data_IF_781785711492
#
_entry.id   IF_781785711492
#
_cell.length_a   1.000
_cell.length_b   1.000
_cell.length_c   1.000
_cell.angle_alpha   90.00
_cell.angle_beta   90.00
_cell.angle_gamma   90.00
#
_symmetry.space_group_name_H-M   'P 1'
#
loop_
_entity.id
_entity.type
_entity.pdbx_description
1 polymer ?
#
# COMPACT_ATOMS: atom_id res chain seq x y z
N UNK A 1 31.70 1.26 -15.31
CA UNK A 1 31.16 0.38 -16.08
C UNK A 1 31.32 -0.43 -14.70
N UNK A 2 29.88 -0.24 -14.47
CA UNK A 2 29.25 -2.05 -12.77
C UNK A 2 28.18 -2.51 -13.69
N UNK A 3 29.39 -3.83 -13.99
CA UNK A 3 28.73 -4.79 -14.36
C UNK A 3 27.11 -4.87 -13.35
N UNK A 4 26.50 -5.10 -13.87
CA UNK A 4 25.22 -5.83 -12.96
C UNK A 4 24.91 -7.14 -12.95
N UNK A 5 25.22 -8.14 -12.04
CA UNK A 5 25.28 -9.29 -12.71
C UNK A 5 23.81 -10.07 -12.34
N UNK A 6 23.36 -10.25 -13.94
CA UNK A 6 21.90 -11.13 -14.05
C UNK A 6 21.79 -12.24 -12.91
N UNK A 7 21.35 -12.15 -11.88
CA UNK A 7 21.02 -13.40 -11.15
C UNK A 7 20.29 -14.43 -12.16
N UNK A 8 20.99 -15.24 -12.50
CA UNK A 8 20.01 -16.57 -12.65
C UNK A 8 19.13 -17.27 -11.93
N UNK A 9 17.87 -17.04 -12.29
CA UNK A 9 16.91 -17.81 -11.45
C UNK A 9 16.88 -19.27 -11.87
N UNK A 10 17.84 -19.77 -11.18
CA UNK A 10 17.87 -21.85 -10.99
C UNK A 10 16.34 -22.32 -10.87
N UNK A 11 15.66 -22.40 -11.96
CA UNK A 11 14.64 -23.88 -11.77
C UNK A 11 15.46 -25.04 -11.36
N UNK A 12 14.86 -25.46 -10.34
CA UNK A 12 15.51 -26.31 -9.12
C UNK A 12 13.78 -27.61 -9.65
N UNK A 13 14.26 -28.04 -10.88
CA UNK A 13 13.30 -29.52 -10.99
C UNK A 13 13.79 -30.25 -10.00
N UNK A 14 13.33 -30.16 -8.98
CA UNK A 14 13.55 -31.53 -7.94
C UNK A 14 12.32 -32.28 -7.82
N UNK A 15 12.81 -33.48 -8.28
CA UNK A 15 12.33 -34.75 -8.80
C UNK A 15 11.30 -35.05 -7.69
N UNK A 16 9.78 -34.72 -7.50
CA UNK A 16 8.97 -35.12 -6.58
C UNK A 16 7.48 -34.82 -6.59
N UNK A 17 6.79 -35.41 -7.24
CA UNK A 17 5.33 -35.02 -6.79
C UNK A 17 4.85 -33.64 -7.44
N UNK A 18 3.77 -33.50 -8.32
CA UNK A 18 3.17 -32.18 -8.64
C UNK A 18 2.88 -31.02 -7.40
N UNK A 19 3.76 -29.95 -7.11
CA UNK A 19 3.35 -29.33 -5.72
C UNK A 19 2.45 -28.22 -6.76
N UNK A 20 1.72 -27.93 -6.98
CA UNK A 20 0.78 -27.27 -7.25
C UNK A 20 -0.71 -27.42 -6.32
N UNK A 21 -0.92 -26.31 -5.30
CA UNK A 21 -1.82 -26.42 -4.72
C UNK A 21 -2.99 -25.74 -5.26
N UNK A 22 -4.08 -26.18 -5.11
CA UNK A 22 -5.06 -25.09 -6.01
C UNK A 22 -5.80 -24.09 -5.25
N UNK A 23 -5.54 -22.83 -5.29
CA UNK A 23 -5.76 -21.74 -4.87
C UNK A 23 -7.08 -21.53 -3.91
N UNK A 24 -7.05 -21.15 -2.90
CA UNK A 24 -8.52 -21.48 -1.81
C UNK A 24 -9.24 -20.16 -2.64
N UNK A 25 -8.55 -19.26 -2.35
CA UNK A 25 -9.25 -17.67 -3.21
C UNK A 25 -10.20 -17.69 -4.43
N UNK A 26 -9.58 -18.66 -5.04
CA UNK A 26 -9.83 -18.44 -6.55
C UNK A 26 -11.17 -18.73 -7.02
N UNK A 27 -11.78 -19.19 -6.25
CA UNK A 27 -13.72 -19.15 -6.63
C UNK A 27 -14.42 -17.95 -6.06
N UNK A 28 -13.49 -17.71 -5.21
CA UNK A 28 -13.85 -16.25 -4.42
C UNK A 28 -14.10 -14.74 -5.43
N UNK A 29 -12.50 -14.96 -5.44
CA UNK A 29 -12.49 -13.90 -6.64
C UNK A 29 -13.00 -14.20 -8.18
N UNK A 30 -13.41 -15.38 -8.86
CA UNK A 30 -14.13 -15.25 -10.01
C UNK A 30 -15.63 -15.08 -9.77
N UNK A 31 -15.78 -15.29 -8.36
CA UNK A 31 -16.77 -14.61 -8.37
C UNK A 31 -17.36 -12.88 -8.61
N UNK A 32 -16.08 -11.89 -8.11
CA UNK A 32 -15.90 -11.02 -8.98
C UNK A 32 -15.85 -10.73 -9.96
N UNK A 33 -15.50 -11.43 -10.96
CA UNK A 33 -15.08 -11.32 -11.83
C UNK A 33 -16.40 -10.88 -12.93
N UNK A 34 -16.98 -11.64 -13.04
CA UNK A 34 -18.24 -11.41 -13.75
C UNK A 34 -18.96 -9.84 -13.75
N UNK A 35 -18.82 -9.34 -13.02
CA UNK A 35 -18.89 -7.68 -12.51
C UNK A 35 -17.75 -7.01 -12.98
N UNK A 36 -16.44 -7.59 -13.39
CA UNK A 36 -15.33 -6.70 -13.47
C UNK A 36 -14.73 -6.71 -15.00
N UNK A 37 -14.50 -5.39 -15.66
CA UNK A 37 -14.57 -5.17 -17.36
C UNK A 37 -12.97 -5.87 -17.06
N UNK A 38 -12.10 -6.21 -16.49
CA UNK A 38 -10.77 -6.74 -16.90
C UNK A 38 -10.42 -8.10 -16.18
N UNK A 39 -9.43 -8.88 -16.62
CA UNK A 39 -9.26 -10.18 -15.87
C UNK A 39 -8.92 -9.60 -14.56
N UNK A 40 -9.48 -10.59 -13.58
CA UNK A 40 -8.89 -10.48 -11.89
C UNK A 40 -7.84 -11.71 -11.74
N UNK A 41 -6.83 -11.28 -11.24
CA UNK A 41 -5.46 -12.26 -11.45
C UNK A 41 -5.52 -12.40 -9.68
N UNK A 42 -4.72 -13.42 -9.00
CA UNK A 42 -3.97 -13.71 -8.05
C UNK A 42 -2.78 -14.23 -7.72
N UNK A 43 -1.79 -13.56 -6.86
CA UNK A 43 -0.77 -14.22 -6.80
C UNK A 43 -0.39 -15.81 -6.56
N UNK A 44 0.02 -16.58 -7.38
CA UNK A 44 0.55 -17.80 -7.81
C UNK A 44 1.86 -18.09 -6.18
N UNK A 45 2.53 -17.42 -6.19
CA UNK A 45 3.32 -16.86 -4.95
C UNK A 45 2.66 -16.11 -3.70
N UNK A 46 2.81 -16.28 -2.57
CA UNK A 46 2.15 -15.95 -1.79
C UNK A 46 3.20 -16.51 -0.40
N UNK A 47 4.04 -15.58 0.78
CA UNK A 47 4.62 -16.29 1.66
C UNK A 47 3.90 -16.95 2.38
N UNK A 48 4.14 -18.29 3.04
CA UNK A 48 3.40 -19.26 4.08
C UNK A 48 2.68 -18.77 5.07
N UNK A 49 3.03 -17.43 5.79
CA UNK A 49 2.45 -16.98 6.79
C UNK A 49 1.02 -15.81 6.39
N UNK A 50 1.03 -15.74 5.17
CA UNK A 50 -0.11 -15.52 4.99
C UNK A 50 -1.34 -16.60 4.36
N UNK A 51 -2.94 -15.79 5.00
CA UNK A 51 -3.48 -16.60 5.00
C UNK A 51 -4.93 -16.59 3.65
N UNK A 52 -4.68 -17.43 2.36
CA UNK A 52 -5.23 -17.01 1.27
C UNK A 52 -6.35 -17.26 1.03
N UNK A 53 -7.05 -18.57 2.20
CA UNK A 53 -8.31 -18.34 2.36
C UNK A 53 -9.30 -17.69 3.16
N UNK A 54 -8.41 -16.51 3.94
CA UNK A 54 -9.00 -15.56 4.96
C UNK A 54 -8.90 -14.24 3.64
N UNK A 55 -8.53 -14.09 2.30
CA UNK A 55 -8.49 -12.91 1.29
C UNK A 55 -10.11 -11.93 1.60
N UNK A 56 -9.55 -11.03 1.58
CA UNK A 56 -10.69 -9.77 1.64
C UNK A 56 -10.73 -9.60 0.33
N UNK A 57 -12.00 -9.57 -0.17
CA UNK A 57 -12.03 -9.10 -1.42
C UNK A 57 -12.77 -7.85 -2.04
N UNK A 58 -12.45 -6.33 -2.00
CA UNK A 58 -13.30 -5.51 -2.46
C UNK A 58 -13.21 -4.93 -3.78
N UNK A 59 -14.50 -4.62 -4.32
CA UNK A 59 -14.26 -3.86 -5.56
C UNK A 59 -14.88 -2.84 -5.46
N UNK A 60 -14.50 -1.61 -5.95
CA UNK A 60 -14.05 -0.36 -5.89
C UNK A 60 -15.10 0.29 -7.78
N UNK A 61 -16.23 1.22 -7.60
CA UNK A 61 -16.73 1.34 -8.84
C UNK A 61 -16.21 2.47 -9.24
N UNK A 62 -15.03 3.17 -8.70
CA UNK A 62 -14.50 4.17 -8.79
C UNK A 62 -13.06 4.17 -8.23
N UNK A 63 -12.18 3.56 -9.31
CA UNK A 63 -10.86 3.98 -8.88
C UNK A 63 -9.98 5.05 -9.38
N UNK A 64 -8.67 5.34 -8.85
CA UNK A 64 -7.76 6.44 -8.85
C UNK A 64 -8.26 7.64 -10.33
N UNK A 65 -8.66 6.67 -11.46
CA UNK A 65 -9.17 7.58 -12.46
C UNK A 65 -10.69 7.27 -12.91
N UNK A 66 -11.52 6.87 -11.96
CA UNK A 66 -13.06 7.13 -12.16
C UNK A 66 -13.36 5.28 -12.56
N UNK A 67 -12.54 4.41 -13.31
CA UNK A 67 -12.72 2.98 -13.15
C UNK A 67 -12.54 2.27 -11.96
N UNK A 68 -13.39 1.01 -12.55
CA UNK A 68 -13.91 -0.01 -11.39
C UNK A 68 -11.98 -0.70 -10.76
N UNK A 69 -11.99 -1.04 -9.70
CA UNK A 69 -10.69 -1.61 -9.37
C UNK A 69 -10.84 -3.15 -8.16
N UNK A 70 -10.48 -3.38 -8.37
CA UNK A 70 -10.30 -4.80 -7.29
C UNK A 70 -9.27 -4.65 -6.61
N UNK A 71 -9.49 -4.95 -5.16
CA UNK A 71 -8.44 -5.25 -4.26
C UNK A 71 -9.07 -6.39 -3.64
N UNK A 72 -7.53 -7.25 -3.31
CA UNK A 72 -7.05 -8.34 -2.66
C UNK A 72 -6.41 -7.89 -1.82
N UNK A 73 -6.83 -8.04 -0.22
CA UNK A 73 -6.28 -7.94 0.92
C UNK A 73 -5.61 -9.66 1.87
N UNK A 74 -4.58 -9.45 1.64
CA UNK A 74 -4.23 -10.71 2.45
C UNK A 74 -3.46 -10.22 3.98
N UNK A 75 -4.10 -11.18 4.79
CA UNK A 75 -3.24 -11.33 6.13
C UNK A 75 -2.36 -12.00 6.62
N UNK A 76 -1.64 -12.08 7.31
CA UNK A 76 -0.55 -13.21 8.25
C UNK A 76 -1.75 -13.45 9.59
N UNK A 77 -1.91 -14.63 9.90
CA UNK A 77 -2.40 -15.55 11.12
C UNK A 77 -2.27 -14.66 12.46
N UNK A 78 -1.15 -13.41 12.26
CA UNK A 78 -0.73 -12.24 13.66
C UNK A 78 -1.83 -11.81 13.14
N UNK A 79 -2.24 -10.98 14.29
CA UNK A 79 -3.20 -10.09 14.29
C UNK A 79 -2.38 -9.18 13.82
N UNK A 80 -1.33 -8.40 14.22
CA UNK A 80 -0.58 -7.19 14.45
C UNK A 80 0.79 -7.56 12.93
N UNK A 81 0.58 -8.82 12.25
CA UNK A 81 1.38 -9.23 11.15
C UNK A 81 0.97 -8.47 10.04
N UNK A 82 2.42 -8.58 9.08
CA UNK A 82 2.43 -7.95 7.98
C UNK A 82 1.05 -7.98 7.05
N UNK A 83 0.52 -6.75 6.25
CA UNK A 83 -0.83 -6.67 5.29
C UNK A 83 0.03 -6.53 3.75
N UNK A 84 -0.23 -7.51 3.03
CA UNK A 84 -0.32 -7.21 1.51
C UNK A 84 -1.16 -6.88 0.81
N UNK A 85 -2.16 -5.85 -0.03
CA UNK A 85 -2.94 -5.28 -1.09
C UNK A 85 -2.29 -5.50 -2.76
N UNK A 86 -3.11 -5.98 -3.16
CA UNK A 86 -3.18 -6.58 -5.10
C UNK A 86 -4.16 -5.17 -5.30
N UNK A 87 -3.95 -4.54 -5.55
CA UNK A 87 -5.07 -3.98 -6.61
C UNK A 87 -4.80 -3.67 -7.85
N UNK A 88 -6.08 -3.77 -8.67
CA UNK A 88 -6.19 -3.90 -10.28
C UNK A 88 -7.10 -3.24 -11.18
N UNK A 89 -7.19 -2.48 -11.66
CA UNK A 89 -7.19 -1.90 -12.31
C UNK A 89 -6.88 -1.68 -14.08
N UNK A 90 -7.91 -0.74 -15.11
CA UNK A 90 -7.17 -0.23 -16.01
C UNK A 90 -7.10 0.76 -15.96
N UNK A 91 -6.08 1.58 -16.79
CA UNK A 91 -5.58 2.97 -16.53
C UNK A 91 -6.59 3.67 -17.56
N UNK A 92 -6.72 4.85 -17.17
CA UNK A 92 -7.27 5.58 -18.02
C UNK A 92 -6.58 5.84 -19.56
N UNK A 93 -5.13 7.03 -18.44
CA UNK A 93 -4.02 6.88 -19.28
C UNK A 93 -2.65 6.25 -18.77
N UNK A 94 -1.82 5.67 -19.57
CA UNK A 94 -1.14 4.95 -18.61
C UNK A 94 0.22 5.56 -18.57
N UNK A 95 0.05 6.25 -20.25
CA UNK A 95 1.19 7.43 -19.63
C UNK A 95 1.26 8.26 -18.34
N UNK A 96 0.19 8.74 -18.14
CA UNK A 96 0.13 10.42 -17.02
C UNK A 96 0.09 9.07 -16.12
N UNK A 97 0.07 8.07 -15.46
CA UNK A 97 -0.03 7.39 -14.41
C UNK A 97 1.51 6.73 -13.53
N UNK A 98 2.44 7.32 -14.36
CA UNK A 98 3.71 7.46 -13.86
C UNK A 98 4.22 7.81 -11.98
N UNK A 99 4.28 7.10 -11.04
CA UNK A 99 4.10 7.57 -9.82
C UNK A 99 5.47 8.34 -9.65
N UNK A 100 5.04 9.51 -9.31
CA UNK A 100 6.02 10.16 -8.58
C UNK A 100 6.83 9.72 -7.80
N UNK A 101 8.22 9.87 -7.73
CA UNK A 101 9.44 9.35 -7.16
C UNK A 101 9.28 7.82 -7.24
N UNK A 102 8.98 7.03 -8.01
CA UNK A 102 9.26 5.46 -8.80
C UNK A 102 10.60 5.53 -9.46
N UNK A 103 11.21 4.32 -8.86
CA UNK A 103 12.41 3.89 -10.10
C UNK A 103 11.99 3.18 -10.81
N UNK A 104 12.07 2.88 -12.04
CA UNK A 104 11.71 1.79 -12.94
C UNK A 104 12.32 0.51 -12.72
N UNK A 105 11.46 -0.45 -12.59
CA UNK A 105 12.56 -1.85 -12.58
C UNK A 105 12.30 -2.83 -13.75
N UNK A 106 12.85 -4.10 -14.63
CA UNK A 106 12.34 -4.91 -15.03
C UNK A 106 11.68 -6.12 -14.28
N UNK A 107 10.34 -5.95 -15.05
CA UNK A 107 9.37 -7.57 -14.43
C UNK A 107 9.37 -8.63 -15.64
N UNK A 108 9.02 -9.40 -14.98
CA UNK A 108 8.61 -10.68 -15.90
C UNK A 108 7.43 -9.84 -17.53
N UNK A 109 6.72 -8.80 -16.97
CA UNK A 109 5.73 -8.04 -17.53
C UNK A 109 6.14 -7.14 -18.69
N UNK A 110 7.15 -7.11 -18.20
CA UNK A 110 8.18 -5.94 -19.11
C UNK A 110 8.73 -4.39 -18.12
N UNK A 111 8.45 -3.26 -18.21
CA UNK A 111 8.68 -2.31 -17.44
C UNK A 111 7.49 -2.45 -16.40
N UNK A 112 8.05 -2.02 -15.01
CA UNK A 112 7.44 -1.69 -13.74
C UNK A 112 7.58 -0.42 -13.21
N UNK A 113 7.13 -0.29 -12.02
CA UNK A 113 7.87 0.20 -10.90
C UNK A 113 8.09 0.47 -9.60
N UNK A 114 9.31 0.25 -8.79
CA UNK A 114 9.19 0.82 -8.21
C UNK A 114 9.16 2.31 -7.05
N UNK A 115 8.20 2.01 -6.11
CA UNK A 115 7.94 2.92 -4.99
C UNK A 115 8.56 2.73 -3.71
N UNK A 116 9.49 3.22 -3.32
CA UNK A 116 9.70 3.51 -2.02
C UNK A 116 9.52 4.47 -1.29
N UNK A 117 8.87 5.13 -0.02
CA UNK A 117 8.36 6.32 0.51
C UNK A 117 8.18 5.98 1.78
N UNK A 118 9.08 6.28 2.66
CA UNK A 118 8.83 6.74 4.29
C UNK A 118 7.88 5.15 4.88
N UNK A 119 7.94 4.19 4.10
CA UNK A 119 7.51 3.20 4.80
C UNK A 119 6.53 2.13 3.85
N UNK A 120 6.18 2.90 2.83
CA UNK A 120 5.40 2.09 2.35
C UNK A 120 6.60 1.34 0.95
N UNK A 121 6.39 0.25 0.89
CA UNK A 121 7.00 -0.56 -0.65
C UNK A 121 5.68 -1.25 -1.54
N UNK A 122 6.08 -0.26 -2.82
CA UNK A 122 4.90 -0.95 -4.03
C UNK A 122 5.49 -1.23 -4.91
N UNK A 123 5.26 -2.25 -5.30
CA UNK A 123 5.49 -3.34 -6.95
C UNK A 123 4.04 -2.41 -7.77
N UNK A 124 4.45 -1.76 -9.25
CA UNK A 124 3.52 -1.31 -9.95
C UNK A 124 4.01 -2.04 -11.73
N UNK A 125 3.04 -2.80 -11.90
CA UNK A 125 3.16 -3.41 -13.22
C UNK A 125 2.22 -3.00 -14.26
N UNK A 126 2.01 -3.46 -15.54
CA UNK A 126 1.24 -3.52 -16.27
C UNK A 126 1.24 -5.40 -16.56
N UNK A 127 0.18 -5.60 -16.79
CA UNK A 127 0.37 -7.14 -16.92
C UNK A 127 -1.41 -7.09 -18.19
N UNK A 128 -0.56 -7.04 -19.66
CA UNK A 128 -1.60 -7.07 -20.71
C UNK A 128 -1.82 -5.65 -20.55
N UNK A 129 -3.54 -5.34 -20.63
CA UNK A 129 -4.34 -4.12 -20.02
C UNK A 129 -4.55 -3.25 -18.89
N UNK A 130 -4.23 -4.79 -17.69
CA UNK A 130 -4.28 -4.53 -16.58
C UNK A 130 -3.19 -4.14 -15.53
N UNK A 131 -3.18 -2.80 -15.02
CA UNK A 131 -2.35 -2.22 -13.61
C UNK A 131 -3.08 -3.15 -13.23
N UNK A 132 -1.47 -3.44 -12.32
CA UNK A 132 -1.35 -4.16 -11.14
C UNK A 132 -0.67 -3.38 -9.84
N UNK A 133 -0.93 -3.24 -8.82
CA UNK A 133 -0.04 -2.64 -7.66
C UNK A 133 0.17 -3.77 -6.56
N UNK A 134 1.28 -3.98 -6.00
CA UNK A 134 1.38 -4.95 -5.15
C UNK A 134 2.21 -4.22 -4.13
N UNK A 135 1.81 -4.11 -2.49
CA UNK A 135 2.12 -3.24 -1.94
C UNK A 135 1.75 -3.39 -0.22
N UNK A 136 2.34 -3.21 0.43
CA UNK A 136 2.49 -3.38 2.20
C UNK A 136 2.55 -2.04 2.88
N UNK A 137 1.51 -1.46 3.30
CA UNK A 137 1.58 -0.02 4.18
C UNK A 137 2.07 -0.08 4.87
N UNK A 138 2.53 -1.14 5.62
CA UNK A 138 3.56 -1.00 6.94
C UNK A 138 4.85 -0.85 6.59
N UNK A 139 5.84 0.11 7.19
CA UNK A 139 7.11 0.18 6.83
C UNK A 139 7.54 -1.04 6.78
N UNK A 140 8.43 -1.79 5.89
CA UNK A 140 9.67 -2.74 5.99
C UNK A 140 8.73 -3.92 6.54
N UNK A 141 8.05 -4.50 6.61
CA UNK A 141 7.13 -5.53 7.16
C UNK A 141 7.19 -6.76 6.00
N UNK A 142 7.79 -6.36 4.63
CA UNK A 142 7.70 -6.88 4.07
C UNK A 142 9.08 -6.90 2.82
N UNK A 143 10.00 -7.61 3.04
CA UNK A 143 11.01 -7.25 1.75
C UNK A 143 10.48 -7.05 0.04
N UNK A 144 11.44 -6.42 -0.48
CA UNK A 144 11.19 -5.92 -2.10
C UNK A 144 11.68 -6.79 -2.85
N UNK A 145 12.02 -8.53 -2.52
CA UNK A 145 11.70 -9.49 -3.26
C UNK A 145 10.38 -10.39 -2.63
N UNK A 146 9.85 -10.43 -1.76
CA UNK A 146 8.43 -10.78 -1.65
C UNK A 146 7.51 -9.92 -2.72
N UNK A 147 7.22 -8.55 -2.50
CA UNK A 147 6.59 -8.32 -3.28
C UNK A 147 6.69 -8.25 -4.76
N UNK A 148 7.89 -8.66 -5.09
CA UNK A 148 8.29 -8.96 -6.84
C UNK A 148 8.06 -10.11 -7.19
N UNK A 149 8.22 -10.75 -6.29
CA UNK A 149 8.05 -12.67 -6.32
C UNK A 149 6.34 -12.50 -6.46
N UNK A 150 5.99 -11.97 -5.72
CA UNK A 150 4.00 -11.96 -5.58
C UNK A 150 3.68 -11.22 -7.01
N UNK A 151 4.49 -10.08 -7.46
CA UNK A 151 4.00 -9.51 -8.40
C UNK A 151 4.25 -9.67 -9.59
N UNK A 152 5.02 -10.64 -9.94
CA UNK A 152 6.24 -11.30 -10.79
C UNK A 152 4.67 -12.88 -11.08
N UNK A 153 4.49 -13.43 -10.01
CA UNK A 153 3.42 -14.54 -10.34
C UNK A 153 1.98 -14.08 -10.12
N UNK A 154 1.52 -12.83 -10.44
CA UNK A 154 0.30 -12.84 -10.76
C UNK A 154 -0.07 -13.61 -12.01
N UNK A 155 -1.37 -14.30 -11.98
CA UNK A 155 -2.09 -14.92 -12.99
C UNK A 155 -3.67 -14.91 -12.75
N UNK A 156 -4.20 -15.34 -13.74
CA UNK A 156 -5.48 -15.52 -13.84
C UNK A 156 -5.86 -16.25 -12.83
N UNK A 157 -7.08 -16.03 -12.31
CA UNK A 157 -7.58 -16.75 -11.25
C UNK A 157 -8.89 -17.66 -11.49
N UNK A 158 -8.80 -17.86 -12.58
CA UNK A 158 -8.91 -19.41 -13.53
C UNK A 158 -8.19 -20.46 -13.45
N UNK A 159 -6.79 -19.84 -13.36
CA UNK A 159 -5.76 -21.23 -13.40
C UNK A 159 -5.94 -21.69 -12.27
N UNK A 160 -6.08 -20.78 -11.26
CA UNK A 160 -6.32 -21.98 -9.57
C UNK A 160 -5.33 -22.19 -9.14
N UNK A 161 -3.64 -21.82 -9.62
CA UNK A 161 -2.64 -22.56 -9.13
C UNK A 161 -1.90 -21.44 -8.26
N UNK A 162 -1.34 -22.36 -7.19
CA UNK A 162 -0.39 -21.62 -6.51
C UNK A 162 1.31 -22.37 -6.55
N UNK A 163 2.14 -21.36 -6.34
CA UNK A 163 3.51 -22.02 -6.49
C UNK A 163 4.41 -22.18 -5.37
N UNK A 164 4.66 -23.34 -4.96
CA UNK A 164 6.16 -23.44 -3.75
C UNK A 164 6.99 -22.52 -4.08
N UNK A 165 7.31 -20.95 -3.87
CA UNK A 165 8.40 -20.37 -4.21
C UNK A 165 9.38 -20.47 -2.63
N UNK A 166 10.79 -19.93 -3.37
CA UNK A 166 11.42 -19.84 -1.94
C UNK A 166 12.48 -18.37 -2.71
N UNK A 167 11.82 -17.73 -1.68
CA UNK A 167 12.80 -16.34 -1.38
C UNK A 167 13.82 -16.00 -0.75
N UNK A 168 15.35 -15.58 -0.35
CA UNK A 168 15.98 -15.81 0.18
C UNK A 168 16.30 -14.48 1.13
N UNK A 169 15.02 -14.03 1.43
CA UNK A 169 14.69 -12.86 1.95
C UNK A 169 13.81 -12.74 3.19
N UNK A 170 14.04 -11.98 4.48
CA UNK A 170 13.24 -12.17 5.72
C UNK A 170 11.65 -11.20 5.33
N UNK A 171 10.55 -11.91 5.62
CA UNK A 171 9.90 -11.62 5.41
C UNK A 171 9.07 -9.96 5.84
N UNK A 172 9.97 -10.20 7.17
CA UNK A 172 9.83 -8.83 7.93
C UNK A 172 11.23 -8.58 8.38
N UNK A 173 11.06 -6.95 7.97
CA UNK A 173 12.35 -5.90 7.96
C UNK A 173 12.28 -5.81 9.79
N UNK A 174 13.63 -6.05 10.34
CA UNK A 174 13.50 -5.48 11.33
C UNK A 174 13.88 -4.24 11.54
N UNK A 175 13.43 -2.84 11.05
CA UNK A 175 14.12 -1.73 10.91
C UNK A 175 13.10 -0.79 12.01
N UNK A 176 13.74 0.11 12.40
CA UNK A 176 13.04 0.81 13.44
C UNK A 176 12.07 1.53 12.17
N UNK A 177 11.37 1.76 13.09
CA UNK A 177 10.15 3.19 12.23
C UNK A 177 10.82 4.39 12.43
N UNK A 178 10.24 5.01 10.85
CA UNK A 178 10.90 6.13 10.86
C UNK A 178 10.72 7.63 11.94
N UNK A 179 11.58 8.23 12.42
CA UNK A 179 11.77 9.25 13.72
C UNK A 179 10.69 10.23 13.38
N UNK A 180 9.74 10.12 13.85
CA UNK A 180 8.79 11.82 13.79
C UNK A 180 9.13 12.81 13.58
N UNK A 181 8.85 13.22 12.35
CA UNK A 181 9.25 14.76 12.43
C UNK A 181 8.82 16.16 13.77
N UNK A 182 9.61 16.24 13.65
CA UNK A 182 9.43 17.54 14.71
C UNK A 182 8.27 18.68 14.39
N UNK A 183 7.48 18.85 14.98
CA UNK A 183 6.20 20.39 14.63
C UNK A 183 6.76 21.80 15.20
N UNK A 184 7.80 22.35 14.79
CA UNK A 184 8.31 23.27 15.59
C UNK A 184 6.55 24.50 15.92
N UNK A 185 7.08 24.79 17.06
CA UNK A 185 5.65 25.71 17.59
C UNK A 185 6.26 27.50 16.83
N UNK A 186 5.48 28.34 16.13
CA UNK A 186 5.21 29.36 15.34
C UNK A 186 5.34 30.04 16.14
N UNK A 187 5.30 31.42 15.61
CA UNK A 187 5.45 32.66 16.08
C UNK A 187 4.52 33.22 16.59
N UNK A 188 3.07 32.56 16.24
CA UNK A 188 1.99 32.85 16.43
C UNK A 188 1.48 31.59 17.65
N UNK A 189 2.41 30.62 18.07
CA UNK A 189 1.86 29.78 19.37
C UNK A 189 1.25 28.85 18.43
N UNK A 190 1.20 28.43 17.34
CA UNK A 190 0.18 27.48 16.68
C UNK A 190 1.72 26.27 16.18
N UNK A 191 1.23 24.79 16.44
CA UNK A 191 2.09 24.18 15.57
C UNK A 191 1.49 23.52 14.54
N UNK A 192 2.05 23.90 13.68
CA UNK A 192 1.71 23.86 12.00
C UNK A 192 2.28 22.70 10.60
N UNK A 193 1.44 21.72 10.75
CA UNK A 193 2.22 20.17 9.89
C UNK A 193 0.74 20.58 8.38
N UNK A 194 1.62 20.40 7.64
CA UNK A 194 0.71 19.80 6.51
C UNK A 194 0.78 18.62 5.93
N UNK A 195 0.18 18.04 5.78
CA UNK A 195 -0.03 16.39 5.29
C UNK A 195 -0.41 16.18 4.05
N UNK A 196 0.68 15.71 3.34
CA UNK A 196 0.24 15.59 1.98
C UNK A 196 -0.10 13.90 1.42
N UNK A 197 -1.11 13.98 1.25
CA UNK A 197 -1.34 12.01 0.28
C UNK A 197 -1.10 12.13 -0.96
N UNK A 198 -0.17 10.82 -0.74
CA UNK A 198 0.26 10.56 -2.27
C UNK A 198 -0.20 9.75 -2.76
N UNK A 199 0.27 9.13 -3.89
CA UNK A 199 0.16 7.56 -4.43
C UNK A 199 0.77 6.77 -3.29
N UNK A 200 2.14 6.95 -2.76
CA UNK A 200 2.93 6.47 -2.13
C UNK A 200 2.75 6.75 -0.51
N UNK A 201 1.43 7.43 -0.25
CA UNK A 201 1.20 7.19 1.16
C UNK A 201 1.24 8.62 1.42
N UNK A 202 1.02 8.89 2.79
CA UNK A 202 0.97 10.27 3.54
C UNK A 202 2.90 10.62 3.71
N UNK A 203 2.46 11.86 3.24
CA UNK A 203 4.24 12.98 3.72
C UNK A 203 4.05 14.18 4.56
N UNK A 204 4.24 14.02 6.12
CA UNK A 204 5.29 13.15 6.79
C UNK A 204 4.41 12.01 6.67
N UNK A 205 4.80 10.47 7.34
CA UNK A 205 4.80 9.75 7.69
C UNK A 205 3.96 9.36 9.45
N UNK A 206 5.21 10.10 9.65
CA UNK A 206 4.88 10.39 11.24
C UNK A 206 5.73 11.72 11.75
N UNK A 207 4.78 12.05 12.47
CA UNK A 207 4.87 13.48 13.04
C UNK A 207 4.75 13.96 14.99
N UNK A 208 5.43 14.25 15.40
CA UNK A 208 5.65 15.13 16.60
C UNK A 208 4.59 16.73 16.77
N UNK A 209 3.58 16.63 17.60
CA UNK A 209 3.27 17.57 18.34
C UNK A 209 3.42 17.55 19.92
N UNK A 210 3.59 19.07 20.15
CA UNK A 210 3.20 19.12 21.71
C UNK A 210 1.94 19.10 22.54
N UNK A 211 1.64 18.65 23.57
CA UNK A 211 0.34 18.88 23.85
C UNK A 211 -0.02 20.13 25.03
N UNK A 212 -1.09 20.24 24.45
CA UNK A 212 -1.94 21.74 24.95
C UNK A 212 -1.80 22.97 24.47
N UNK A 213 -0.70 22.31 23.04
CA UNK A 213 -0.03 23.86 21.99
C UNK A 213 -1.37 23.35 21.20
N UNK A 214 -2.33 24.71 20.45
CA UNK A 214 -2.22 24.44 19.33
C UNK A 214 -2.05 24.27 18.11
N UNK A 215 -2.81 23.54 16.80
CA UNK A 215 -2.24 22.83 16.19
C UNK A 215 -3.30 22.94 15.12
N UNK A 216 -2.05 23.32 13.48
CA UNK A 216 -3.26 23.45 12.21
C UNK A 216 -2.82 22.20 11.76
N UNK A 217 -3.42 21.21 11.11
CA UNK A 217 -3.37 20.66 10.50
C UNK A 217 -3.95 20.63 8.58
N UNK A 218 -3.04 20.76 7.88
CA UNK A 218 -3.77 21.40 6.07
C UNK A 218 -3.23 20.25 5.89
N UNK A 219 -4.08 19.71 5.32
CA UNK A 219 -4.08 18.44 4.31
C UNK A 219 -4.93 18.59 2.91
N UNK A 220 -3.67 17.91 2.00
CA UNK A 220 -3.61 18.09 0.56
C UNK A 220 -3.61 16.58 0.08
N UNK A 221 -3.64 16.81 -1.48
CA UNK A 221 -3.18 15.80 -2.12
C UNK A 221 -2.72 15.86 -3.22
N UNK A 222 -1.49 15.11 -3.52
CA UNK A 222 -0.42 14.78 -4.55
C UNK A 222 -0.96 14.06 -5.45
N UNK A 223 -1.51 14.07 -7.05
CA UNK A 223 -1.43 13.05 -7.68
C UNK A 223 -2.57 12.17 -7.18
N UNK A 224 -3.29 11.14 -8.00
CA UNK A 224 -4.29 10.40 -7.68
C UNK A 224 -3.88 9.05 -7.14
N UNK A 225 -4.76 9.63 -5.22
CA UNK A 225 -4.65 8.68 -4.08
C UNK A 225 -5.72 8.17 -3.84
N UNK A 226 -6.79 7.59 -4.99
CA UNK A 226 -7.54 6.65 -4.40
C UNK A 226 -8.54 7.35 -3.50
N UNK A 227 -9.16 6.15 -2.30
CA UNK A 227 -9.18 6.44 -1.20
C UNK A 227 -8.36 7.33 -0.13
N UNK A 228 -7.12 7.57 -0.48
CA UNK A 228 -6.40 9.03 0.32
C UNK A 228 -6.92 10.19 -0.02
N UNK A 229 -7.87 10.50 -0.67
CA UNK A 229 -8.78 11.45 -0.10
C UNK A 229 -9.38 11.81 0.83
N UNK A 230 -9.95 10.74 1.89
CA UNK A 230 -10.67 10.73 2.74
C UNK A 230 -9.47 10.32 3.70
N UNK A 231 -9.29 11.08 4.97
CA UNK A 231 -8.26 11.33 6.21
C UNK A 231 -9.20 11.08 7.53
N UNK A 232 -9.03 10.14 8.39
CA UNK A 232 -9.50 10.00 9.91
C UNK A 232 -8.18 10.41 10.54
N UNK A 233 -8.70 11.62 11.58
CA UNK A 233 -7.52 11.99 12.20
C UNK A 233 -7.44 12.03 13.78
N UNK A 234 -6.79 11.69 14.20
CA UNK A 234 -7.08 11.84 15.53
C UNK A 234 -6.94 12.82 16.54
N UNK A 235 -7.87 14.49 16.02
CA UNK A 235 -7.85 15.54 16.65
C UNK A 235 -8.10 15.37 18.21
N UNK A 236 -9.14 14.61 18.45
CA UNK A 236 -9.67 13.65 19.47
C UNK A 236 -9.51 12.42 19.64
N UNK A 237 -8.83 11.94 20.10
CA UNK A 237 -8.65 10.26 20.13
C UNK A 237 -9.99 9.23 20.38
N UNK A 238 -10.76 9.83 21.25
CA UNK A 238 -12.11 9.61 21.58
C UNK A 238 -13.04 9.81 20.40
N UNK A 239 -13.42 10.80 19.67
CA UNK A 239 -14.21 11.14 18.37
C UNK A 239 -13.40 11.53 17.17
N UNK A 240 -12.23 11.27 16.31
CA UNK A 240 -11.47 11.39 15.48
C UNK A 240 -11.95 12.34 14.23
N UNK A 241 -11.55 13.11 13.46
CA UNK A 241 -12.23 13.93 12.38
C UNK A 241 -12.25 13.36 11.32
N UNK A 242 -12.94 13.24 10.40
CA UNK A 242 -12.88 12.66 8.87
C UNK A 242 -12.93 14.17 7.94
N UNK A 243 -11.88 14.04 7.36
CA UNK A 243 -11.48 15.19 6.18
C UNK A 243 -11.68 14.22 5.04
N UNK A 244 -11.95 15.23 4.07
CA UNK A 244 -12.36 14.86 2.72
C UNK A 244 -12.10 16.22 2.08
N UNK A 245 -10.84 15.83 0.79
CA UNK A 245 -10.92 16.40 -0.45
C UNK A 245 -11.58 16.25 -1.31
N UNK A 246 -12.55 17.31 -2.19
CA UNK A 246 -13.60 16.90 -3.23
C UNK A 246 -12.73 17.18 -4.25
N UNK A 247 -11.92 17.13 -4.57
CA UNK A 247 -10.93 17.57 -5.63
C UNK A 247 -9.07 17.28 -5.52
N UNK A 248 -8.41 17.03 -5.95
CA UNK A 248 -7.12 16.92 -6.33
C UNK A 248 -6.41 18.15 -6.08
N UNK A 249 -6.88 19.13 -6.18
CA UNK A 249 -6.58 20.80 -6.42
C UNK A 249 -7.03 21.16 -4.80
N UNK A 250 -7.98 20.57 -3.52
CA UNK A 250 -8.38 20.75 -2.87
C UNK A 250 -7.28 20.52 -1.99
N UNK A 251 -7.70 21.84 -0.36
CA UNK A 251 -7.08 21.95 0.50
C UNK A 251 -7.97 21.75 1.74
N UNK A 252 -7.79 21.18 2.62
CA UNK A 252 -8.60 21.22 3.88
C UNK A 252 -7.61 21.73 5.05
N UNK A 253 -7.84 22.31 5.91
CA UNK A 253 -7.88 22.74 7.07
C UNK A 253 -8.05 21.94 8.29
N UNK A 254 -7.62 21.39 9.29
CA UNK A 254 -8.30 21.12 10.62
C UNK A 254 -7.65 21.91 11.96
N UNK A 255 -8.17 22.67 12.63
CA UNK A 255 -7.37 23.14 13.79
C UNK A 255 -8.17 22.42 15.14
N UNK A 256 -7.16 22.04 15.70
CA UNK A 256 -7.28 21.35 16.94
C UNK A 256 -5.75 21.45 18.48
N UNK A 257 -6.31 20.78 19.24
CA UNK A 257 -5.18 21.10 20.50
C UNK A 257 -4.89 19.51 21.19
N UNK A 258 -3.98 18.83 20.76
CA UNK A 258 -3.34 17.99 21.73
C UNK A 258 -3.45 17.75 22.94
N UNK A 259 -4.32 17.15 23.56
CA UNK A 259 -5.45 16.76 24.82
C UNK A 259 -3.97 15.35 25.60
N UNK A 260 -4.11 14.95 25.01
CA UNK A 260 -3.36 13.45 25.56
C UNK A 260 -1.95 12.59 24.81
N UNK A 261 -1.28 12.54 25.66
CA UNK A 261 0.13 12.17 25.05
C UNK A 261 -0.10 10.77 24.85
N UNK A 262 1.09 10.49 23.94
CA UNK A 262 0.59 8.81 23.22
C UNK A 262 0.78 9.05 21.53
N UNK A 263 1.06 7.69 21.10
CA UNK A 263 0.74 7.63 19.97
C UNK A 263 -0.33 7.39 19.03
N UNK A 264 -0.74 8.24 18.27
CA UNK A 264 -2.14 8.11 17.48
C UNK A 264 -2.26 7.66 16.28
N UNK A 265 -3.01 6.47 15.44
CA UNK A 265 -2.92 6.38 14.09
C UNK A 265 -3.70 7.37 13.84
N UNK A 266 -3.14 7.85 12.38
CA UNK A 266 -4.55 8.65 11.32
C UNK A 266 -4.25 7.60 10.06
N UNK A 267 -5.31 7.46 9.45
CA UNK A 267 -5.56 6.49 8.23
C UNK A 267 -6.51 7.56 7.56
N UNK A 268 -6.54 6.33 5.73
CA UNK A 268 -7.58 6.67 5.17
C UNK A 268 -9.06 6.03 5.47
N UNK A 269 -9.94 6.38 4.74
CA UNK A 269 -11.14 5.47 4.99
C UNK A 269 -11.35 3.83 4.88
N UNK A 270 -10.47 3.83 4.19
CA UNK A 270 -10.04 2.16 3.68
C UNK A 270 -9.08 1.65 4.28
N UNK A 271 -8.10 2.43 5.61
CA UNK A 271 -7.52 2.07 6.23
C UNK A 271 -6.02 1.54 4.87
N UNK A 272 -5.89 2.03 3.93
CA UNK A 272 -4.85 1.79 3.07
C UNK A 272 -3.16 2.38 3.38
N UNK A 273 -3.45 4.03 3.84
CA UNK A 273 -2.48 4.78 3.75
C UNK A 273 -2.79 4.81 5.70
N UNK A 274 -1.81 4.90 6.09
CA UNK A 274 -1.78 5.10 7.39
C UNK A 274 -0.54 5.93 7.64
N UNK A 275 -0.51 6.92 9.13
CA UNK A 275 0.58 7.26 9.31
C UNK A 275 0.32 7.53 11.10
N UNK A 276 1.37 7.67 12.06
CA UNK A 276 1.10 8.05 13.09
C UNK A 276 1.33 9.67 13.62
N UNK A 277 0.45 10.01 14.73
CA UNK A 277 0.69 11.40 15.69
C UNK A 277 1.44 10.40 16.39
N UNK A 278 2.76 11.22 16.65
CA UNK A 278 2.91 11.34 18.35
C UNK A 278 2.89 13.10 19.05
N UNK A 279 2.16 12.55 20.27
CA UNK A 279 1.81 13.75 20.69
C UNK A 279 2.90 13.56 22.33
N UNK A 280 3.80 14.90 22.33
CA UNK A 280 4.23 14.54 23.72
C UNK A 280 4.37 15.93 24.42
N UNK A 281 5.11 15.41 25.67
CA UNK A 281 4.98 16.78 27.03
C UNK A 281 5.15 18.22 26.20
#
# INVERSE_FOLDING_TARGET
>A
MAVIAAGTIWWIAAAGGNRFAEAPEADRVLAVQSTTPFQVMIPGYLPKEFERAAVEIKRHDAGPAGEPLVELTYRTKKDDGPVVYIREWVPGNPELETLAGSTPIETKWGKGWLLRHKGLTAIWADVGATRVSVFTPDVDDLSQEHLLAMAESLGPASNKQVFSYIVDAPIVKDMAPPEPVEVPVGADGVQEVTLVITPGGYDPIRFALKKDIPARLIFKQLGEVGCGNELIFPSDPANPAAIALATPTDEQVLEFTPNEVGEFQFYCAHRMFRGLLTVEE
#
